data_IF_625142091577
#
_entry.id   IF_625142091577
#
_cell.length_a   1.000
_cell.length_b   1.000
_cell.length_c   1.000
_cell.angle_alpha   90.00
_cell.angle_beta   90.00
_cell.angle_gamma   90.00
#
_symmetry.space_group_name_H-M   'P 1'
#
loop_
_entity.id
_entity.type
_entity.pdbx_description
1 polymer ?
#
# COMPACT_ATOMS: atom_id res chain seq x y z
N UNK A 1 12.70 23.30 6.93
CA UNK A 1 14.38 23.48 7.09
C UNK A 1 14.27 23.09 8.49
N UNK A 2 15.17 22.26 8.99
CA UNK A 2 15.55 22.81 10.20
C UNK A 2 16.54 23.62 10.78
N UNK A 3 16.36 24.61 12.13
CA UNK A 3 16.96 25.36 12.51
C UNK A 3 18.02 25.12 13.22
N UNK A 4 18.18 23.89 13.86
CA UNK A 4 19.73 23.32 14.17
C UNK A 4 20.04 22.81 12.76
N UNK A 5 21.43 22.83 13.03
CA UNK A 5 22.72 22.43 11.75
C UNK A 5 22.75 20.56 12.08
N UNK A 6 22.65 20.09 10.85
CA UNK A 6 22.60 18.58 10.42
C UNK A 6 23.34 17.69 11.27
N UNK A 7 24.42 17.76 11.86
CA UNK A 7 25.22 17.63 12.62
C UNK A 7 24.78 17.07 14.39
N UNK A 8 24.08 18.28 14.92
CA UNK A 8 23.63 18.45 15.93
C UNK A 8 22.29 17.76 15.66
N UNK A 9 21.27 17.92 14.98
CA UNK A 9 19.45 17.36 15.07
C UNK A 9 19.56 15.46 14.51
N UNK A 10 19.84 15.32 15.60
CA UNK A 10 19.99 13.38 15.51
C UNK A 10 20.48 13.21 16.89
N UNK A 11 20.43 11.52 17.05
CA UNK A 11 20.52 11.26 18.27
C UNK A 11 22.40 10.68 18.64
N UNK A 12 22.58 11.46 19.55
CA UNK A 12 23.89 11.18 19.79
C UNK A 12 24.56 10.15 20.60
N UNK A 13 23.64 9.08 21.16
CA UNK A 13 23.74 8.33 22.26
C UNK A 13 24.29 7.10 21.54
N UNK A 14 24.03 6.92 19.85
CA UNK A 14 24.77 5.78 18.89
C UNK A 14 25.83 6.48 18.31
N UNK A 15 27.05 6.11 18.98
CA UNK A 15 28.55 6.87 18.64
C UNK A 15 28.90 6.19 17.25
N UNK A 16 28.67 5.03 17.16
CA UNK A 16 28.60 4.53 15.74
C UNK A 16 27.96 5.43 14.03
N UNK A 17 26.64 5.03 14.40
CA UNK A 17 25.70 5.87 13.81
C UNK A 17 25.67 7.81 14.18
N UNK A 18 25.98 8.19 14.79
CA UNK A 18 26.90 10.07 15.07
C UNK A 18 27.74 10.23 13.73
N UNK A 19 28.92 9.15 14.15
CA UNK A 19 30.13 9.40 13.14
C UNK A 19 29.70 8.79 11.84
N UNK A 20 28.82 7.86 10.95
CA UNK A 20 28.96 7.21 9.97
C UNK A 20 27.75 7.60 8.94
N UNK A 21 26.70 7.98 9.97
CA UNK A 21 25.64 8.52 8.96
C UNK A 21 25.40 9.67 8.35
N UNK A 22 25.23 9.52 7.28
CA UNK A 22 25.44 10.83 6.20
C UNK A 22 24.82 11.86 6.83
N UNK A 23 24.74 13.57 5.72
CA UNK A 23 23.96 14.54 5.93
C UNK A 23 24.91 15.22 4.92
N UNK A 24 24.30 15.70 3.97
CA UNK A 24 24.35 16.50 2.78
C UNK A 24 25.01 18.01 2.22
N UNK A 25 23.37 18.70 3.99
CA UNK A 25 23.06 20.07 3.78
C UNK A 25 23.32 20.82 5.96
N UNK A 26 23.85 21.70 5.72
CA UNK A 26 24.00 22.40 6.61
C UNK A 26 22.36 22.25 7.66
N UNK A 27 21.69 22.63 7.08
CA UNK A 27 20.03 22.22 7.62
C UNK A 27 19.23 20.94 7.05
N UNK A 28 18.66 20.37 7.65
CA UNK A 28 17.71 19.23 7.17
C UNK A 28 16.68 19.67 6.56
N UNK A 29 15.74 19.06 5.64
CA UNK A 29 14.81 19.56 5.00
C UNK A 29 13.92 18.35 5.76
N UNK A 30 12.22 18.10 5.22
CA UNK A 30 11.78 17.30 6.53
C UNK A 30 11.57 15.52 5.66
N UNK A 31 12.11 15.27 4.21
CA UNK A 31 12.11 13.98 4.17
C UNK A 31 13.90 13.38 4.64
N UNK A 32 14.77 14.44 4.63
CA UNK A 32 15.98 13.53 5.57
C UNK A 32 15.69 13.63 6.65
N UNK A 33 15.03 14.12 7.35
CA UNK A 33 15.03 13.73 9.24
C UNK A 33 14.15 12.64 8.95
N UNK A 34 13.04 12.66 8.19
CA UNK A 34 12.22 11.52 7.98
C UNK A 34 12.83 9.96 7.59
N UNK A 35 13.60 10.19 6.52
CA UNK A 35 14.45 8.97 6.35
C UNK A 35 15.98 8.66 7.71
N UNK A 36 15.99 9.82 8.26
CA UNK A 36 16.88 9.66 9.45
C UNK A 36 16.29 8.60 10.60
N UNK A 37 14.60 9.06 10.75
CA UNK A 37 13.96 8.46 12.06
C UNK A 37 13.98 6.81 11.42
N UNK A 38 13.51 7.00 10.37
CA UNK A 38 13.10 5.46 9.80
C UNK A 38 14.27 4.84 9.84
N UNK A 39 15.59 5.22 9.56
CA UNK A 39 16.74 4.12 9.82
C UNK A 39 16.84 3.88 10.94
N UNK A 40 16.81 4.92 12.00
CA UNK A 40 17.01 4.02 13.64
C UNK A 40 15.79 3.27 13.96
N UNK A 41 14.68 3.15 13.47
CA UNK A 41 13.67 2.66 13.87
C UNK A 41 14.13 0.93 13.50
N UNK A 42 14.40 1.26 12.15
CA UNK A 42 15.00 0.29 11.07
C UNK A 42 16.55 -0.55 12.30
N UNK A 43 17.03 0.07 12.50
CA UNK A 43 18.88 -0.36 12.81
C UNK A 43 18.69 -0.75 14.15
N UNK A 44 17.20 -0.57 14.89
CA UNK A 44 17.05 -0.73 16.88
C UNK A 44 15.71 -1.82 16.66
N UNK A 45 15.19 -2.22 15.13
CA UNK A 45 14.16 -3.19 15.36
C UNK A 45 12.75 -2.78 15.53
N UNK A 46 12.87 -1.26 16.18
CA UNK A 46 11.49 -0.73 16.74
C UNK A 46 10.27 -0.81 16.15
N UNK A 47 10.25 -1.03 15.56
CA UNK A 47 9.07 -1.38 13.97
C UNK A 47 7.81 -2.36 14.93
N UNK A 48 8.82 -3.18 15.78
CA UNK A 48 8.33 -4.92 15.91
C UNK A 48 8.01 -4.68 17.02
N UNK A 49 8.05 -3.31 18.03
CA UNK A 49 7.60 -2.82 19.16
C UNK A 49 6.07 -1.65 18.98
N UNK A 50 6.06 -1.07 17.77
CA UNK A 50 5.31 -0.82 17.45
C UNK A 50 3.48 -0.96 17.75
N UNK A 51 2.88 -0.05 18.31
CA UNK A 51 1.14 -0.99 18.60
C UNK A 51 0.30 0.11 18.04
N UNK A 52 -0.21 -0.68 16.81
CA UNK A 52 -1.62 0.49 16.12
C UNK A 52 -3.07 0.11 16.34
N UNK A 53 -4.01 1.21 16.36
CA UNK A 53 -5.58 1.21 16.63
C UNK A 53 -5.67 1.83 15.03
N UNK A 54 -6.71 0.73 14.26
CA UNK A 54 -7.47 1.65 13.54
C UNK A 54 -8.43 1.98 13.55
N UNK A 55 -9.60 3.27 13.33
CA UNK A 55 -10.52 3.22 13.48
C UNK A 55 -11.45 2.92 11.84
N UNK A 56 -12.11 2.71 11.70
CA UNK A 56 -13.07 2.54 9.92
C UNK A 56 -12.13 1.09 9.38
N UNK A 57 -13.09 0.65 8.63
CA UNK A 57 -12.76 -0.35 7.69
C UNK A 57 -13.15 0.04 6.55
N UNK A 58 -13.32 0.96 6.10
CA UNK A 58 -13.41 1.11 4.38
C UNK A 58 -12.16 0.78 3.46
N UNK A 59 -11.95 1.22 2.33
CA UNK A 59 -11.23 1.19 1.50
C UNK A 59 -9.64 1.43 1.81
N UNK A 60 -10.04 2.46 2.40
CA UNK A 60 -8.55 3.34 3.52
C UNK A 60 -8.01 2.53 4.39
N UNK A 61 -8.90 2.18 5.42
CA UNK A 61 -8.96 0.91 6.47
C UNK A 61 -8.33 -0.43 6.20
N UNK A 62 -8.98 -0.62 5.12
CA UNK A 62 -8.16 -2.04 4.86
C UNK A 62 -7.08 -2.63 3.98
N UNK A 63 -6.67 -1.19 3.76
CA UNK A 63 -5.36 -1.32 2.60
C UNK A 63 -4.64 -0.76 3.55
N UNK A 64 -4.82 0.20 4.36
CA UNK A 64 -3.43 0.53 5.77
C UNK A 64 -3.45 -0.63 6.59
N UNK A 65 -4.20 -1.40 7.20
CA UNK A 65 -4.57 -2.56 8.05
C UNK A 65 -3.54 -3.82 7.33
N UNK A 66 -3.66 -4.29 5.84
CA UNK A 66 -3.21 -5.01 5.35
C UNK A 66 -1.57 -4.45 5.21
N UNK A 67 -1.22 -3.14 5.04
CA UNK A 67 0.22 -2.42 4.79
C UNK A 67 0.86 -3.07 5.89
N UNK A 68 0.43 -2.42 6.76
CA UNK A 68 1.18 -2.45 8.46
C UNK A 68 1.22 -3.45 9.31
N UNK A 69 -0.33 -4.57 9.11
CA UNK A 69 0.04 -5.61 10.09
C UNK A 69 0.70 -6.67 10.17
N UNK A 70 1.89 -6.61 8.96
CA UNK A 70 3.57 -7.04 9.11
C UNK A 70 4.46 -6.52 10.22
N UNK A 71 4.38 -5.27 10.25
CA UNK A 71 5.19 -4.25 10.33
C UNK A 71 5.04 -3.71 11.99
N UNK A 72 4.05 -4.01 12.69
CA UNK A 72 3.92 -3.35 14.09
C UNK A 72 3.99 -4.59 15.00
N UNK A 73 4.32 -4.36 16.56
CA UNK A 73 3.78 -5.77 17.03
C UNK A 73 2.23 -6.27 17.24
N UNK A 74 1.58 -5.22 17.53
CA UNK A 74 0.45 -5.58 17.53
C UNK A 74 -0.83 -4.67 16.59
N UNK A 75 -1.72 -4.62 15.98
CA UNK A 75 -2.72 -3.87 14.94
C UNK A 75 -4.30 -4.25 16.00
N UNK A 76 -4.82 -3.05 16.19
CA UNK A 76 -6.28 -3.77 17.18
C UNK A 76 -7.42 -2.86 15.41
N UNK A 77 -8.16 -3.39 15.04
CA UNK A 77 -9.02 -2.84 14.36
C UNK A 77 -10.35 -2.35 15.49
N UNK A 78 -11.00 -0.96 15.25
CA UNK A 78 -11.93 -0.44 15.42
C UNK A 78 -13.03 -0.70 14.65
N UNK A 79 -13.85 -1.38 14.46
CA UNK A 79 -14.17 -1.33 13.13
C UNK A 79 -15.92 -1.12 13.99
N UNK A 80 -16.43 -0.04 13.19
CA UNK A 80 -18.51 0.49 13.59
C UNK A 80 -19.10 -1.10 12.65
N UNK A 81 -18.63 -1.15 11.29
CA UNK A 81 -19.38 -1.95 10.54
C UNK A 81 -18.86 -2.43 9.50
N UNK A 82 -18.91 -3.76 9.25
CA UNK A 82 -18.06 -4.70 8.70
C UNK A 82 -18.61 -4.56 7.04
N UNK A 83 -17.42 -4.73 6.06
CA UNK A 83 -17.26 -4.49 4.74
C UNK A 83 -17.54 -5.58 4.17
N UNK A 84 -18.51 -5.86 2.54
CA UNK A 84 -17.55 -7.22 1.84
C UNK A 84 -16.45 -6.59 0.83
N UNK A 85 -15.21 -7.36 1.18
CA UNK A 85 -14.07 -7.20 0.00
C UNK A 85 -13.59 -8.48 -0.22
N UNK A 86 -13.05 -8.49 -1.80
CA UNK A 86 -12.83 -9.40 -2.41
C UNK A 86 -11.24 -8.92 -2.83
N UNK A 87 -10.62 -10.09 -2.91
CA UNK A 87 -8.83 -9.94 -3.32
C UNK A 87 -8.72 -9.05 -5.05
N UNK A 88 -7.68 -8.00 -4.41
CA UNK A 88 -7.86 -7.23 -5.58
C UNK A 88 -6.73 -7.81 -7.37
N UNK A 89 -6.07 -9.03 -6.59
CA UNK A 89 -5.22 -9.53 -7.59
C UNK A 89 -4.08 -8.92 -7.54
N UNK A 90 -3.45 -8.23 -6.80
CA UNK A 90 -2.23 -7.31 -6.71
C UNK A 90 -1.31 -8.55 -7.41
N UNK A 91 -0.22 -8.27 -8.31
CA UNK A 91 1.06 -8.87 -8.72
C UNK A 91 1.73 -7.77 -9.67
N UNK A 92 2.69 -8.72 -9.60
CA UNK A 92 3.51 -8.27 -10.77
C UNK A 92 2.98 -8.09 -12.56
N UNK A 93 3.26 -7.49 -12.97
CA UNK A 93 3.17 -7.14 -14.40
C UNK A 93 3.63 -7.74 -15.30
N UNK A 94 3.63 -8.85 -16.53
CA UNK A 94 4.59 -9.41 -17.40
C UNK A 94 4.74 -8.14 -18.37
N UNK A 95 6.34 -8.65 -18.60
CA UNK A 95 6.53 -8.12 -20.49
C UNK A 95 5.36 -8.13 -20.97
N UNK A 96 4.78 -9.26 -21.46
CA UNK A 96 4.21 -9.92 -22.71
C UNK A 96 2.98 -9.01 -22.36
N UNK A 97 2.40 -9.37 -20.87
CA UNK A 97 1.02 -8.64 -20.67
C UNK A 97 0.91 -7.21 -20.63
N UNK A 98 2.08 -5.89 -20.76
CA UNK A 98 2.31 -4.90 -21.06
C UNK A 98 2.60 -4.27 -22.42
N UNK A 99 3.40 -5.33 -22.73
CA UNK A 99 3.32 -5.20 -24.57
C UNK A 99 2.16 -5.46 -25.17
N UNK A 100 1.16 -6.64 -24.97
CA UNK A 100 -0.45 -6.23 -25.24
C UNK A 100 -1.12 -5.37 -25.18
N UNK A 101 -1.02 -4.80 -24.03
CA UNK A 101 -1.74 -3.72 -23.75
C UNK A 101 -1.11 -2.52 -24.58
N UNK A 102 0.15 -2.21 -24.80
CA UNK A 102 0.54 -1.24 -25.63
C UNK A 102 -0.08 -1.48 -27.47
N UNK A 103 -0.09 -2.76 -27.71
CA UNK A 103 -0.71 -3.12 -29.08
C UNK A 103 -2.22 -3.28 -28.90
N UNK A 104 -2.70 -2.37 -27.99
CA UNK A 104 -3.92 -3.03 -27.71
C UNK A 104 -4.82 -1.82 -27.46
N UNK A 105 -4.16 -0.54 -27.05
CA UNK A 105 -4.83 0.69 -26.07
C UNK A 105 -6.07 0.91 -27.11
N UNK A 106 -6.03 1.38 -28.23
CA UNK A 106 -7.08 1.60 -29.34
C UNK A 106 -8.59 0.98 -28.84
N UNK A 107 -8.33 -0.33 -29.50
CA UNK A 107 -9.55 -1.11 -28.53
C UNK A 107 -9.82 -1.78 -27.56
N UNK A 108 -8.70 -1.00 -26.56
CA UNK A 108 -9.44 -1.06 -25.31
C UNK A 108 -9.81 -0.12 -24.51
N UNK A 109 -9.16 1.50 -25.28
CA UNK A 109 -10.46 2.31 -25.29
C UNK A 109 -11.43 2.84 -25.57
N UNK A 110 -11.55 2.20 -26.77
CA UNK A 110 -12.97 1.77 -27.43
C UNK A 110 -14.01 1.11 -26.53
N UNK A 111 -13.49 -0.31 -26.27
CA UNK A 111 -14.35 -0.77 -25.03
C UNK A 111 -15.18 0.07 -23.93
N UNK A 112 -14.15 0.74 -23.16
CA UNK A 112 -13.79 1.39 -22.01
C UNK A 112 -14.55 2.51 -22.29
N UNK A 113 -15.13 3.10 -23.24
CA UNK A 113 -16.05 4.45 -23.74
C UNK A 113 -17.37 3.72 -23.66
N UNK A 114 -17.82 2.44 -24.85
CA UNK A 114 -18.86 1.78 -24.88
C UNK A 114 -19.24 1.12 -23.26
N UNK A 115 -18.53 1.11 -22.34
CA UNK A 115 -18.73 0.35 -21.24
C UNK A 115 -19.68 1.37 -20.14
N UNK A 116 -20.36 0.52 -19.28
CA UNK A 116 -21.12 1.35 -18.41
C UNK A 116 -20.31 2.19 -17.19
N UNK A 117 -19.30 1.23 -16.25
CA UNK A 117 -18.25 1.73 -15.49
C UNK A 117 -17.10 1.88 -15.70
N UNK A 118 -16.32 1.55 -17.23
CA UNK A 118 -15.38 2.01 -17.87
C UNK A 118 -14.11 1.28 -16.73
N UNK A 119 -14.45 -0.05 -16.08
CA UNK A 119 -12.83 -0.87 -15.41
C UNK A 119 -12.45 -1.35 -16.29
N UNK A 120 -12.98 -1.54 -17.78
CA UNK A 120 -11.79 -2.67 -18.93
C UNK A 120 -12.31 -3.85 -18.91
N UNK A 121 -13.31 -4.43 -18.14
CA UNK A 121 -13.48 -5.92 -17.70
C UNK A 121 -15.15 -5.69 -18.60
N UNK A 122 -15.26 -7.13 -19.44
CA UNK A 122 -17.11 -7.57 -19.67
C UNK A 122 -17.91 -7.56 -18.60
N UNK A 123 -18.79 -6.71 -19.38
CA UNK A 123 -19.85 -6.51 -18.32
C UNK A 123 -20.68 -7.59 -18.77
N UNK A 124 -21.34 -8.42 -17.76
CA UNK A 124 -22.06 -9.59 -18.00
C UNK A 124 -23.88 -9.10 -17.74
N UNK A 125 -24.30 -9.34 -18.89
CA UNK A 125 -25.67 -9.12 -18.95
C UNK A 125 -26.77 -10.38 -18.36
N UNK A 126 -26.07 -11.81 -17.96
CA UNK A 126 -26.66 -12.57 -17.36
C UNK A 126 -26.97 -12.69 -16.03
N UNK A 127 -28.09 -13.18 -15.92
CA UNK A 127 -29.07 -13.14 -14.72
C UNK A 127 -28.29 -13.96 -13.52
N UNK A 128 -27.77 -13.42 -12.83
CA UNK A 128 -27.22 -14.40 -11.40
C UNK A 128 -28.48 -15.91 -11.35
N UNK A 129 -29.10 -15.73 -11.30
CA UNK A 129 -30.22 -17.34 -10.82
C UNK A 129 -30.60 -17.86 -11.94
N UNK A 130 -30.52 -17.18 -13.33
CA UNK A 130 -30.76 -17.92 -14.40
C UNK A 130 -30.02 -19.22 -14.74
N UNK A 131 -28.71 -19.41 -14.22
CA UNK A 131 -27.87 -20.70 -13.98
C UNK A 131 -27.91 -22.15 -12.77
N UNK A 132 -27.25 -22.55 -12.66
CA UNK A 132 -27.27 -23.76 -11.82
C UNK A 132 -26.80 -23.22 -10.72
N UNK A 133 -26.66 -24.18 -9.53
CA UNK A 133 -26.27 -23.52 -8.19
C UNK A 133 -24.59 -23.62 -8.58
N UNK A 134 -24.34 -25.03 -9.17
CA UNK A 134 -22.63 -25.65 -9.43
C UNK A 134 -22.39 -24.55 -10.82
N UNK A 135 -23.15 -24.11 -10.95
CA UNK A 135 -22.60 -23.32 -12.31
C UNK A 135 -21.95 -21.80 -11.52
N UNK A 136 -22.72 -21.32 -10.90
CA UNK A 136 -22.74 -19.98 -9.80
C UNK A 136 -21.41 -20.39 -8.97
N UNK A 137 -21.24 -21.09 -8.58
CA UNK A 137 -20.57 -21.47 -7.68
C UNK A 137 -19.33 -22.77 -7.46
N UNK A 138 -18.78 -22.63 -8.83
CA UNK A 138 -17.52 -23.51 -8.87
C UNK A 138 -16.39 -24.15 -8.23
N UNK A 139 -17.00 -25.19 -7.98
CA UNK A 139 -15.19 -25.53 -6.86
C UNK A 139 -15.84 -25.26 -5.36
N UNK A 140 -16.99 -24.98 -4.66
CA UNK A 140 -17.44 -24.73 -3.50
C UNK A 140 -18.29 -26.07 -3.08
#
# INVERSE_FOLDING_TARGET
MSDTESYLYRYSWDKEDLRTYPWQTRYLYQPEILKYLNHIVDRYGLRKLFQLGVIGNGSTGIQVMTALAPKVKRLISFQRSPQYSVPSGQGPVSKEYRDWLNKNYDSIYDDVWKSQHGHGISEVTRPTMSVSADERHPGL
#
